data_IF_700414187086
#
_entry.id   IF_700414187086
#
_cell.length_a   1.000
_cell.length_b   1.000
_cell.length_c   1.000
_cell.angle_alpha   90.00
_cell.angle_beta   90.00
_cell.angle_gamma   90.00
#
_symmetry.space_group_name_H-M   'P 1'
#
loop_
_entity.id
_entity.type
_entity.pdbx_description
1 polymer ?
#
# COMPACT_ATOMS: atom_id res chain seq x y z
N UNK A 1 -7.09 16.89 19.00
CA UNK A 1 -7.66 16.38 17.76
C UNK A 1 -7.61 14.89 17.72
N UNK A 2 -8.72 14.45 17.03
CA UNK A 2 -8.90 12.81 16.90
C UNK A 2 -8.82 12.69 15.43
N UNK A 3 -7.48 12.72 14.81
CA UNK A 3 -7.54 12.66 13.74
C UNK A 3 -7.84 11.10 13.60
N UNK A 4 -8.46 11.27 12.03
CA UNK A 4 -9.51 10.30 11.88
C UNK A 4 -9.72 8.57 11.72
N UNK A 5 -10.33 8.14 12.78
CA UNK A 5 -10.45 6.55 12.55
C UNK A 5 -11.18 6.22 10.92
N UNK A 6 -10.86 7.16 10.24
CA UNK A 6 -11.16 6.61 8.97
C UNK A 6 -10.20 6.02 7.65
N UNK A 7 -8.90 6.18 8.30
CA UNK A 7 -7.97 5.26 7.10
C UNK A 7 -8.52 3.69 7.18
N UNK A 8 -9.59 3.90 6.26
CA UNK A 8 -9.84 2.16 5.60
C UNK A 8 -9.44 3.11 4.04
N UNK A 9 -8.44 3.94 3.51
CA UNK A 9 -8.33 3.83 2.40
C UNK A 9 -8.04 2.76 1.76
N UNK A 10 -8.77 2.21 0.92
CA UNK A 10 -8.80 0.80 -0.19
C UNK A 10 -7.88 1.10 -0.81
N UNK A 11 -6.63 1.04 -0.33
CA UNK A 11 -5.36 0.95 -1.69
C UNK A 11 -5.51 -0.06 -2.15
N UNK A 12 -5.84 -0.66 -3.21
CA UNK A 12 -5.70 -2.18 -3.79
C UNK A 12 -5.31 -1.41 -4.98
N UNK A 13 -3.64 -0.65 -4.64
CA UNK A 13 -3.48 0.11 -5.83
C UNK A 13 -2.06 -1.45 -6.20
N UNK A 14 -2.22 -2.01 -7.04
CA UNK A 14 -0.94 -2.99 -7.78
C UNK A 14 -0.23 -3.54 -6.76
N UNK A 15 -0.50 -4.12 -5.96
CA UNK A 15 0.43 -4.30 -4.85
C UNK A 15 1.87 -4.27 -5.04
N UNK A 16 2.73 -3.69 -4.42
CA UNK A 16 3.83 -3.02 -5.00
C UNK A 16 4.88 -4.30 -4.42
N UNK A 17 5.79 -5.12 -4.78
CA UNK A 17 6.66 -5.89 -4.21
C UNK A 17 7.80 -5.52 -3.19
N UNK A 18 8.12 -4.87 -2.15
CA UNK A 18 9.22 -4.84 -1.52
C UNK A 18 9.27 -5.14 -0.26
N UNK A 19 10.82 -5.75 -0.34
CA UNK A 19 11.55 -6.27 0.53
C UNK A 19 12.46 -5.29 1.17
N UNK A 20 11.78 -4.77 2.45
CA UNK A 20 13.12 -3.97 3.53
C UNK A 20 13.39 -5.33 4.44
N UNK A 21 14.84 -5.10 4.92
CA UNK A 21 15.20 -6.22 5.91
C UNK A 21 14.41 -6.03 7.04
N UNK A 22 13.37 -6.59 7.34
CA UNK A 22 12.93 -6.97 8.73
C UNK A 22 12.80 -8.17 9.77
N UNK A 23 13.93 -7.85 10.61
CA UNK A 23 13.41 -8.93 11.50
C UNK A 23 12.68 -9.51 12.04
N UNK A 24 12.28 -10.79 11.95
CA UNK A 24 10.90 -11.44 12.41
C UNK A 24 11.85 -12.30 13.66
N UNK A 25 11.08 -12.55 14.94
CA UNK A 25 11.34 -13.74 15.78
C UNK A 25 9.75 -13.91 16.53
N UNK A 26 9.88 -15.33 17.38
CA UNK A 26 8.44 -15.37 18.24
C UNK A 26 9.16 -14.90 19.84
N UNK A 27 8.11 -14.25 19.99
CA UNK A 27 7.86 -13.74 21.54
C UNK A 27 6.79 -14.58 22.33
N UNK A 28 6.84 -15.58 23.08
CA UNK A 28 5.68 -16.26 23.22
C UNK A 28 5.10 -16.90 22.30
N UNK A 29 3.44 -16.90 21.85
CA UNK A 29 2.51 -17.11 21.04
C UNK A 29 2.62 -15.61 19.87
N UNK A 30 3.39 -14.79 20.07
CA UNK A 30 3.24 -13.92 18.63
C UNK A 30 4.59 -13.62 18.80
N UNK A 31 4.39 -13.57 16.58
CA UNK A 31 5.10 -13.13 15.98
C UNK A 31 5.14 -11.54 15.85
N UNK A 32 7.16 -11.38 16.53
CA UNK A 32 7.29 -9.98 15.70
C UNK A 32 7.66 -9.58 14.92
N UNK A 33 7.70 -7.95 14.20
CA UNK A 33 8.07 -7.57 13.40
C UNK A 33 8.90 -6.56 13.49
N UNK A 34 10.19 -5.90 13.22
CA UNK A 34 11.11 -5.06 13.86
C UNK A 34 12.37 -4.58 13.16
N UNK A 35 12.11 -3.56 12.54
CA UNK A 35 13.43 -2.84 12.14
C UNK A 35 14.52 -2.43 12.52
N UNK A 36 14.70 -3.28 13.98
CA UNK A 36 15.92 -3.28 15.00
C UNK A 36 16.59 -5.20 15.20
N UNK A 37 17.61 -5.26 15.34
CA UNK A 37 17.79 -6.79 15.70
C UNK A 37 17.44 -7.13 17.24
N UNK A 38 16.64 -8.41 16.83
CA UNK A 38 16.21 -8.93 18.34
C UNK A 38 17.34 -9.05 19.42
N UNK A 39 16.25 -8.49 20.63
CA UNK A 39 17.14 -8.32 21.97
C UNK A 39 17.94 -9.64 22.50
N UNK A 40 18.85 -9.82 23.31
CA UNK A 40 20.09 -11.08 23.82
C UNK A 40 19.28 -12.10 24.18
N UNK A 41 19.34 -13.13 23.47
CA UNK A 41 18.51 -14.23 24.04
C UNK A 41 16.90 -14.65 22.99
N UNK A 42 16.82 -14.35 22.71
CA UNK A 42 15.58 -14.10 21.59
C UNK A 42 15.83 -15.52 20.63
N UNK A 43 15.00 -16.36 20.58
CA UNK A 43 15.65 -17.80 19.19
C UNK A 43 14.73 -16.70 18.24
N UNK A 44 15.96 -16.56 17.15
CA UNK A 44 15.53 -16.21 15.83
C UNK A 44 15.35 -17.22 15.01
N UNK A 45 14.53 -16.83 14.48
CA UNK A 45 13.92 -18.06 13.64
C UNK A 45 13.99 -17.80 11.85
N UNK A 46 15.38 -18.24 11.47
CA UNK A 46 15.32 -18.35 10.07
C UNK A 46 14.57 -19.71 10.46
N UNK A 47 13.48 -19.77 8.94
CA UNK A 47 12.77 -21.05 8.76
C UNK A 47 13.52 -22.24 9.75
N UNK A 48 12.37 -22.65 10.70
CA UNK A 48 12.98 -24.05 10.60
C UNK A 48 12.39 -25.07 9.47
N UNK A 49 13.06 -25.32 8.58
CA UNK A 49 12.74 -26.40 7.27
C UNK A 49 13.35 -26.25 5.78
N UNK A 50 14.29 -25.19 5.76
CA UNK A 50 14.91 -25.19 4.47
C UNK A 50 16.43 -24.61 4.64
N UNK A 51 17.56 -25.55 4.18
CA UNK A 51 18.64 -25.11 3.96
C UNK A 51 19.00 -23.82 3.22
N UNK A 52 20.02 -22.68 3.84
CA UNK A 52 19.99 -21.66 2.81
C UNK A 52 20.16 -22.25 1.68
N UNK A 53 19.97 -21.10 0.45
CA UNK A 53 20.15 -21.83 -1.06
C UNK A 53 21.84 -21.46 -1.05
N UNK A 54 21.89 -22.63 -1.90
CA UNK A 54 23.53 -22.57 -1.62
C UNK A 54 23.91 -21.66 -3.01
N UNK A 55 25.20 -20.73 -2.52
CA UNK A 55 26.26 -20.21 -3.40
C UNK A 55 25.86 -21.56 -4.55
N UNK A 56 25.74 -21.75 -5.56
CA UNK A 56 26.34 -22.98 -7.14
C UNK A 56 27.11 -21.66 -7.74
N UNK A 57 28.55 -22.39 -6.71
CA UNK A 57 29.38 -22.21 -8.09
C UNK A 57 29.02 -23.22 -8.92
N UNK A 58 29.35 -22.96 -10.66
CA UNK A 58 29.08 -24.30 -11.64
C UNK A 58 30.52 -25.26 -11.39
N UNK A 59 30.10 -26.54 -10.50
CA UNK A 59 30.98 -27.55 -10.82
C UNK A 59 30.09 -28.49 -9.93
N UNK A 60 29.62 -29.80 -10.41
CA UNK A 60 29.47 -30.63 -9.23
C UNK A 60 27.53 -30.84 -9.53
N UNK A 61 27.33 -31.09 -10.45
CA UNK A 61 25.62 -31.90 -10.32
C UNK A 61 26.15 -33.23 -10.35
N UNK A 62 25.80 -33.95 -9.33
CA UNK A 62 25.68 -35.66 -9.74
C UNK A 62 24.09 -35.73 -10.23
N UNK A 63 24.38 -36.37 -11.06
CA UNK A 63 23.04 -37.67 -11.52
C UNK A 63 22.29 -38.30 -11.08
N UNK A 64 20.99 -38.47 -11.49
CA UNK A 64 19.62 -39.18 -10.94
C UNK A 64 19.24 -37.91 -9.36
N UNK A 65 17.85 -37.45 -9.26
CA UNK A 65 16.70 -37.22 -8.48
C UNK A 65 16.34 -39.15 -8.11
N UNK A 66 15.94 -39.08 -6.65
CA UNK A 66 15.05 -40.11 -6.48
C UNK A 66 13.21 -39.70 -6.68
N UNK A 67 12.55 -41.23 -7.13
CA UNK A 67 11.57 -40.79 -7.84
C UNK A 67 10.52 -41.06 -6.65
N UNK A 68 9.56 -39.35 -6.40
CA UNK A 68 8.45 -39.42 -5.87
C UNK A 68 7.26 -40.03 -5.94
N UNK A 69 6.60 -41.30 -5.16
CA UNK A 69 5.34 -41.81 -5.54
C UNK A 69 3.88 -40.91 -5.86
N UNK A 70 3.08 -41.38 -6.49
CA UNK A 70 2.26 -40.84 -7.76
C UNK A 70 1.22 -40.22 -6.20
N UNK A 71 0.74 -39.24 -6.36
CA UNK A 71 -0.31 -38.35 -5.72
C UNK A 71 -1.64 -38.40 -7.22
N UNK A 72 -3.00 -39.02 -6.28
CA UNK A 72 -3.93 -38.71 -7.61
C UNK A 72 -4.18 -37.27 -8.11
N UNK A 73 -4.50 -37.14 -9.67
CA UNK A 73 -4.32 -36.23 -10.37
C UNK A 73 -6.05 -35.47 -9.71
N UNK A 74 -5.25 -34.40 -9.46
CA UNK A 74 -5.42 -32.75 -9.14
C UNK A 74 -5.43 -32.24 -10.59
N UNK A 75 -6.49 -31.39 -11.43
CA UNK A 75 -6.00 -31.54 -12.98
C UNK A 75 -5.00 -29.90 -12.84
N UNK A 76 -4.33 -30.65 -13.25
CA UNK A 76 -3.12 -29.92 -13.44
C UNK A 76 -3.09 -29.03 -14.85
N UNK A 77 -3.36 -28.53 -14.65
CA UNK A 77 -2.99 -27.37 -15.93
C UNK A 77 -2.16 -26.07 -15.18
N UNK A 78 -1.24 -26.50 -15.59
CA UNK A 78 0.03 -25.32 -15.25
C UNK A 78 -0.80 -24.10 -15.46
N UNK A 79 -0.23 -22.82 -14.72
CA UNK A 79 -0.98 -21.82 -15.01
C UNK A 79 -0.17 -21.30 -16.79
N UNK A 80 -1.68 -21.16 -17.60
CA UNK A 80 -1.01 -20.87 -19.08
C UNK A 80 -0.25 -19.54 -18.98
N UNK A 81 0.94 -19.60 -19.13
CA UNK A 81 2.15 -18.18 -19.57
C UNK A 81 2.30 -18.10 -20.68
N UNK A 82 0.47 -18.32 -21.48
CA UNK A 82 1.24 -18.19 -23.24
C UNK A 82 1.86 -17.31 -23.92
N UNK A 83 2.65 -17.09 -24.94
CA UNK A 83 3.45 -16.12 -25.31
C UNK A 83 2.75 -14.28 -25.89
N UNK A 84 3.36 -13.89 -25.39
CA UNK A 84 3.34 -12.45 -24.91
C UNK A 84 3.74 -11.66 -26.29
N UNK A 85 2.97 -10.65 -26.57
CA UNK A 85 2.95 -9.91 -27.83
C UNK A 85 4.57 -8.94 -28.01
N UNK A 86 5.22 -8.90 -29.17
CA UNK A 86 6.76 -8.89 -29.15
C UNK A 86 6.90 -7.07 -29.40
N UNK A 87 5.86 -6.37 -29.45
CA UNK A 87 6.04 -4.82 -29.57
C UNK A 87 6.81 -4.86 -28.10
N UNK A 88 7.87 -3.80 -27.92
CA UNK A 88 8.61 -2.86 -26.52
C UNK A 88 7.41 -2.61 -26.15
N UNK A 89 7.64 -3.21 -24.62
CA UNK A 89 6.76 -2.37 -23.31
C UNK A 89 6.91 -1.17 -23.40
N UNK A 90 5.87 -0.35 -22.66
CA UNK A 90 6.10 1.27 -22.27
C UNK A 90 5.48 1.26 -20.64
N UNK A 91 6.00 2.20 -20.01
CA UNK A 91 5.88 2.77 -19.16
C UNK A 91 3.86 2.51 -19.07
N UNK A 92 3.28 3.49 -19.82
CA UNK A 92 2.17 3.55 -20.10
C UNK A 92 1.07 2.16 -20.10
N UNK A 93 1.80 1.30 -20.72
CA UNK A 93 1.23 0.21 -20.80
C UNK A 93 1.58 -0.71 -19.78
N UNK A 94 2.44 -0.60 -18.65
CA UNK A 94 2.81 -1.35 -17.58
C UNK A 94 1.45 -0.71 -16.25
N UNK A 95 1.28 0.82 -16.52
CA UNK A 95 0.49 1.32 -15.78
C UNK A 95 -0.91 1.17 -15.97
N UNK A 96 -0.94 0.48 -17.18
CA UNK A 96 -2.55 0.61 -17.54
C UNK A 96 -2.80 -0.74 -17.02
N UNK A 97 -1.84 -2.39 -17.91
CA UNK A 97 -1.75 -3.57 -17.17
C UNK A 97 -1.78 -3.95 -16.17
N UNK A 98 -1.27 -2.92 -14.80
CA UNK A 98 -1.09 -3.13 -13.72
C UNK A 98 -1.97 -2.78 -12.77
N UNK A 99 -2.79 -1.93 -13.33
CA UNK A 99 -4.51 -1.20 -12.77
C UNK A 99 -3.95 -0.09 -12.24
N UNK A 100 -2.45 0.60 -12.22
CA UNK A 100 -2.19 2.18 -11.42
C UNK A 100 -2.96 2.74 -11.96
N UNK A 101 -3.26 3.02 -13.33
CA UNK A 101 -4.10 4.26 -14.33
C UNK A 101 -5.53 3.77 -14.22
N UNK A 102 -6.03 2.99 -14.00
CA UNK A 102 -7.45 2.48 -13.69
C UNK A 102 -8.12 3.03 -12.41
N UNK A 103 -6.76 2.90 -11.31
CA UNK A 103 -7.34 3.18 -10.02
C UNK A 103 -7.14 4.63 -9.26
N UNK A 104 -6.33 5.19 -10.25
CA UNK A 104 -5.74 6.68 -9.96
C UNK A 104 -6.65 7.75 -9.64
N UNK A 105 -8.20 7.55 -10.59
CA UNK A 105 -9.06 8.65 -10.08
C UNK A 105 -9.41 8.19 -8.59
N UNK A 106 -10.16 6.98 -8.45
CA UNK A 106 -10.43 7.09 -6.88
C UNK A 106 -9.84 7.46 -6.23
N UNK A 107 -8.28 6.54 -6.08
CA UNK A 107 -7.33 7.01 -5.14
C UNK A 107 -6.95 8.33 -4.77
N UNK A 108 -6.79 9.34 -6.22
CA UNK A 108 -7.13 10.68 -5.61
C UNK A 108 -7.64 11.61 -5.49
N UNK A 109 -8.85 10.63 -5.13
CA UNK A 109 -10.60 11.22 -4.76
C UNK A 109 -10.17 11.30 -2.79
N UNK A 110 -9.88 9.52 -2.76
CA UNK A 110 -9.92 9.23 -1.54
C UNK A 110 -8.58 10.24 -0.65
N UNK A 111 -7.55 10.24 -1.66
CA UNK A 111 -6.64 11.45 -0.81
C UNK A 111 -7.03 12.83 -0.49
N UNK A 112 -7.88 13.10 -1.49
CA UNK A 112 -8.42 14.81 -1.44
C UNK A 112 -9.34 15.08 -0.33
N UNK A 113 -10.43 13.42 -0.20
CA UNK A 113 -11.13 13.84 0.60
C UNK A 113 -10.69 13.90 2.27
N UNK A 114 -9.06 13.17 2.53
CA UNK A 114 -9.03 13.38 4.05
C UNK A 114 -8.60 15.12 4.64
N UNK A 115 -8.62 16.24 3.50
CA UNK A 115 -8.38 17.13 3.29
C UNK A 115 -9.59 18.26 3.96
N UNK A 116 -10.63 17.44 3.62
CA UNK A 116 -12.11 17.97 3.87
C UNK A 116 -12.26 18.26 4.71
N UNK A 117 -13.07 19.41 5.70
CA UNK A 117 -13.94 19.27 6.78
C UNK A 117 -14.85 18.65 6.96
N UNK A 118 -14.86 18.49 7.97
CA UNK A 118 -16.04 17.21 8.67
C UNK A 118 -17.17 18.35 8.71
N UNK A 119 -19.04 17.81 8.12
CA UNK A 119 -19.93 18.87 8.59
C UNK A 119 -19.85 19.63 9.87
N UNK A 120 -20.09 20.80 9.07
CA UNK A 120 -20.07 21.42 11.05
C UNK A 120 -18.84 22.05 11.18
N UNK A 121 -17.68 22.00 10.64
CA UNK A 121 -16.12 21.89 11.04
C UNK A 121 -15.17 22.96 10.68
N UNK A 122 -16.10 23.95 9.50
CA UNK A 122 -15.78 24.75 9.15
C UNK A 122 -16.94 25.71 8.83
N UNK A 123 -17.26 27.04 8.41
CA UNK A 123 -18.23 27.98 7.94
C UNK A 123 -18.48 27.30 6.73
N UNK A 124 -19.59 27.54 5.73
CA UNK A 124 -19.64 27.43 4.50
C UNK A 124 -18.68 27.93 3.31
N UNK A 125 -18.25 29.15 3.23
CA UNK A 125 -17.24 29.50 3.23
C UNK A 125 -16.08 28.92 3.26
N UNK A 126 -15.88 29.17 4.02
CA UNK A 126 -14.14 28.28 4.45
C UNK A 126 -13.75 26.44 3.73
N UNK A 127 -14.99 26.25 3.82
CA UNK A 127 -15.56 24.97 3.89
C UNK A 127 -15.16 24.71 2.16
N UNK A 128 -15.68 25.70 1.41
CA UNK A 128 -15.81 25.10 0.11
C UNK A 128 -14.60 26.26 -0.10
N UNK A 129 -13.77 26.71 0.04
CA UNK A 129 -12.19 27.42 -0.02
C UNK A 129 -11.63 26.14 -0.24
N UNK A 130 -11.39 25.34 1.04
CA UNK A 130 -11.15 24.39 1.38
C UNK A 130 -10.89 22.98 -0.12
N UNK A 131 -12.54 22.77 -0.14
CA UNK A 131 -12.86 21.99 -1.33
C UNK A 131 -12.24 22.38 -2.87
N UNK A 132 -12.55 23.63 -3.04
CA UNK A 132 -11.62 24.33 -4.17
C UNK A 132 -9.93 24.22 -4.29
N UNK A 133 -9.26 24.13 -3.04
CA UNK A 133 -8.10 23.45 -3.06
C UNK A 133 -7.67 22.41 -3.32
N UNK A 134 -8.56 21.35 -2.93
CA UNK A 134 -8.06 19.96 -2.72
C UNK A 134 -8.54 19.67 -4.07
N UNK A 135 -9.99 20.18 -4.85
CA UNK A 135 -10.20 19.73 -6.11
C UNK A 135 -8.84 20.55 -7.31
N UNK A 136 -8.26 21.40 -6.85
CA UNK A 136 -7.10 22.10 -7.81
C UNK A 136 -5.90 21.37 -8.25
N UNK A 137 -5.62 20.13 -6.92
CA UNK A 137 -4.58 19.44 -6.19
C UNK A 137 -4.50 18.37 -6.80
N UNK A 138 -5.18 17.72 -6.40
CA UNK A 138 -5.67 15.96 -6.55
C UNK A 138 -6.43 15.93 -7.32
N UNK A 139 -5.42 16.02 -9.30
CA UNK A 139 -5.96 16.22 -10.55
C UNK A 139 -5.57 14.61 -10.79
N UNK A 140 -6.24 13.97 -11.20
CA UNK A 140 -5.90 11.80 -11.47
C UNK A 140 -4.55 12.32 -13.07
N UNK A 141 -5.21 13.04 -13.86
CA UNK A 141 -4.26 13.05 -14.80
C UNK A 141 -3.12 13.68 -14.99
N UNK A 142 -2.87 14.51 -13.71
CA UNK A 142 -1.56 15.28 -13.63
C UNK A 142 -0.83 14.33 -12.50
N UNK A 143 -1.46 14.29 -11.77
CA UNK A 143 -0.32 12.78 -11.12
C UNK A 143 0.08 12.11 -11.76
N UNK A 144 -1.18 11.24 -12.47
CA UNK A 144 -0.91 10.05 -14.08
C UNK A 144 0.82 10.60 -14.80
N UNK A 145 0.39 11.77 -15.27
CA UNK A 145 1.96 12.32 -15.95
C UNK A 145 3.14 12.53 -15.01
N UNK A 146 3.22 13.01 -13.76
CA UNK A 146 4.19 12.96 -12.87
C UNK A 146 4.51 11.22 -12.64
N UNK A 147 3.74 10.44 -11.84
CA UNK A 147 4.38 8.85 -11.87
C UNK A 147 4.65 8.07 -12.76
N UNK A 148 3.69 8.49 -14.21
CA UNK A 148 4.41 8.13 -15.67
C UNK A 148 6.14 8.35 -15.66
N UNK A 149 6.20 9.53 -15.74
CA UNK A 149 7.44 10.59 -15.75
C UNK A 149 8.48 9.67 -14.87
N UNK A 150 8.53 9.46 -13.62
CA UNK A 150 9.07 9.33 -12.66
C UNK A 150 9.47 7.69 -12.98
N UNK A 151 8.55 7.11 -13.05
CA UNK A 151 8.39 5.52 -13.75
C UNK A 151 9.59 5.53 -14.96
N UNK A 152 9.39 6.68 -16.27
CA UNK A 152 10.35 6.06 -17.25
C UNK A 152 11.79 6.94 -16.53
N UNK A 153 12.05 7.58 -15.40
CA UNK A 153 13.98 7.65 -15.14
C UNK A 153 14.23 6.62 -14.89
N UNK A 154 12.97 5.72 -14.10
CA UNK A 154 13.74 4.96 -13.03
C UNK A 154 13.79 3.16 -13.93
N UNK A 155 13.09 2.85 -14.41
CA UNK A 155 12.38 1.78 -14.94
C UNK A 155 13.82 1.55 -16.89
N UNK A 156 14.48 0.55 -16.76
CA UNK A 156 14.78 -0.20 -17.79
C UNK A 156 14.11 -1.18 -19.15
N UNK A 157 14.27 -0.77 -19.60
CA UNK A 157 13.72 -1.97 -21.21
C UNK A 157 13.34 -3.32 -20.67
N UNK A 158 14.68 -4.42 -20.01
CA UNK A 158 14.56 -5.50 -19.65
C UNK A 158 13.49 -5.49 -18.32
N UNK A 159 13.54 -4.47 -17.32
CA UNK A 159 12.82 -3.99 -16.46
C UNK A 159 11.11 -4.43 -17.04
N UNK A 160 11.01 -3.69 -18.28
CA UNK A 160 9.50 -3.22 -18.63
C UNK A 160 9.06 -4.50 -19.81
N UNK A 161 10.11 -5.21 -20.37
CA UNK A 161 9.54 -6.17 -20.97
C UNK A 161 9.48 -7.73 -19.81
N UNK A 162 10.05 -7.54 -18.85
CA UNK A 162 9.60 -8.73 -17.53
C UNK A 162 8.36 -8.26 -17.32
N UNK A 163 8.02 -7.10 -16.74
CA UNK A 163 7.11 -6.68 -15.94
C UNK A 163 5.77 -6.84 -16.87
N UNK A 164 5.81 -6.65 -18.42
CA UNK A 164 5.28 -7.00 -19.62
C UNK A 164 4.34 -8.39 -19.89
N UNK A 165 5.62 -9.35 -19.51
CA UNK A 165 5.33 -10.85 -19.42
C UNK A 165 4.30 -11.31 -18.70
N UNK A 166 4.52 -10.31 -17.24
CA UNK A 166 3.84 -10.65 -16.47
C UNK A 166 2.28 -10.21 -16.44
N UNK A 167 2.15 -9.40 -16.74
CA UNK A 167 0.85 -8.51 -16.58
C UNK A 167 -0.35 -8.69 -18.14
N UNK A 168 0.80 -9.34 -18.73
CA UNK A 168 -0.06 -9.96 -20.35
C UNK A 168 -0.32 -11.54 -20.18
N UNK A 169 0.02 -12.23 -18.73
CA UNK A 169 -0.47 -13.75 -18.46
C UNK A 169 -1.88 -13.38 -18.23
N UNK A 170 -2.57 -14.51 -18.42
CA UNK A 170 -3.67 -14.79 -18.12
C UNK A 170 -4.20 -14.41 -16.36
N UNK A 171 -3.34 -15.15 -15.83
CA UNK A 171 -3.10 -14.47 -14.26
C UNK A 171 -2.89 -13.52 -13.46
N UNK A 172 -1.87 -12.87 -14.26
CA UNK A 172 -1.83 -11.26 -14.01
C UNK A 172 -2.62 -10.73 -14.89
N UNK A 173 -3.25 -10.13 -15.82
CA UNK A 173 -4.93 -9.93 -15.80
C UNK A 173 -6.18 -10.62 -15.11
N UNK A 174 -6.06 -11.45 -14.46
CA UNK A 174 -7.01 -11.57 -13.45
C UNK A 174 -6.92 -11.37 -12.33
N UNK A 175 -5.41 -11.19 -11.64
CA UNK A 175 -5.23 -10.60 -10.56
C UNK A 175 -5.75 -8.77 -10.88
N UNK A 176 -5.14 -8.18 -11.72
CA UNK A 176 -5.45 -6.68 -11.82
C UNK A 176 -6.57 -6.83 -12.00
N UNK A 177 -7.52 -7.50 -12.75
CA UNK A 177 -9.02 -7.27 -12.61
C UNK A 177 -9.60 -7.27 -10.91
N UNK A 178 -9.06 -8.61 -10.37
CA UNK A 178 -9.41 -8.12 -8.68
C UNK A 178 -9.21 -7.70 -8.41
N UNK A 179 -8.14 -6.31 -8.56
CA UNK A 179 -7.54 -5.00 -7.73
C UNK A 179 -8.09 -4.30 -7.81
N UNK A 180 -8.00 -4.03 -9.20
CA UNK A 180 -9.31 -2.97 -9.68
C UNK A 180 -11.00 -3.13 -9.25
N UNK A 181 -11.26 -4.24 -9.66
CA UNK A 181 -12.45 -4.43 -8.44
C UNK A 181 -12.78 -3.79 -7.30
N UNK A 182 -11.71 -4.24 -6.46
CA UNK A 182 -11.63 -3.81 -5.00
C UNK A 182 -11.50 -2.33 -4.64
N UNK A 183 -10.76 -1.88 -6.11
CA UNK A 183 -10.51 -0.08 -5.41
C UNK A 183 -12.09 0.73 -5.66
N UNK A 184 -12.99 0.32 -6.25
CA UNK A 184 -14.32 0.48 -6.26
C UNK A 184 -14.78 0.68 -4.82
N UNK A 185 -15.21 1.98 -4.87
CA UNK A 185 -16.60 2.55 -3.83
C UNK A 185 -17.45 1.08 -3.29
N UNK A 186 -17.77 0.28 -3.77
CA UNK A 186 -19.24 -0.62 -3.77
C UNK A 186 -17.94 -1.89 -2.97
N UNK A 187 -17.01 -2.10 -2.93
CA UNK A 187 -16.16 -3.30 -2.42
C UNK A 187 -16.33 -2.50 -0.82
N UNK A 188 -15.99 -1.55 -0.16
CA UNK A 188 -16.11 -1.44 1.63
C UNK A 188 -17.05 -2.04 1.90
N UNK A 189 -18.41 -2.22 1.52
CA UNK A 189 -19.45 -2.39 2.22
C UNK A 189 -19.20 -4.01 2.68
N UNK A 190 -18.71 -4.67 1.26
CA UNK A 190 -18.31 -6.25 1.00
C UNK A 190 -17.36 -6.31 2.16
N UNK A 191 -16.19 -5.87 1.87
CA UNK A 191 -14.80 -5.75 2.94
C UNK A 191 -14.85 -6.12 4.07
N UNK A 192 -16.04 -4.73 4.30
CA UNK A 192 -16.37 -5.02 6.43
C UNK A 192 -16.97 -5.98 6.60
N UNK A 193 -17.99 -6.57 5.91
CA UNK A 193 -18.79 -7.84 5.91
C UNK A 193 -17.88 -9.04 5.47
N UNK A 194 -17.23 -9.12 4.76
CA UNK A 194 -15.76 -10.41 4.50
C UNK A 194 -14.99 -9.93 5.99
N UNK A 195 -14.87 -9.09 6.70
CA UNK A 195 -13.99 -9.29 7.02
C UNK A 195 -14.00 -9.20 8.83
N UNK A 196 -15.82 -9.12 9.25
CA UNK A 196 -16.59 -9.63 10.36
C UNK A 196 -16.77 -11.17 9.85
N UNK A 197 -16.94 -11.55 9.38
CA UNK A 197 -17.07 -13.20 8.99
C UNK A 197 -15.62 -13.69 8.81
N UNK A 198 -14.50 -13.34 8.75
CA UNK A 198 -13.29 -13.95 9.29
C UNK A 198 -13.54 -14.77 10.68
N UNK A 199 -14.27 -13.79 11.69
CA UNK A 199 -14.02 -13.65 13.05
C UNK A 199 -14.87 -15.37 13.73
N UNK A 200 -15.64 -15.43 12.84
CA UNK A 200 -16.89 -16.72 12.91
C UNK A 200 -16.60 -17.37 11.60
N UNK A 201 -15.63 -17.65 10.73
CA UNK A 201 -14.74 -18.45 10.13
C UNK A 201 -13.67 -17.93 9.00
N UNK A 202 -12.98 -18.08 10.17
CA UNK A 202 -11.58 -18.32 9.64
C UNK A 202 -11.12 -18.79 8.44
N UNK A 203 -10.18 -17.98 7.56
CA UNK A 203 -9.50 -18.47 6.21
C UNK A 203 -8.99 -19.42 6.46
N UNK A 204 -8.95 -20.61 5.91
CA UNK A 204 -7.87 -22.15 5.87
C UNK A 204 -6.38 -21.50 6.25
N UNK A 205 -5.68 -22.07 7.27
CA UNK A 205 -4.10 -21.76 7.00
C UNK A 205 -3.21 -21.66 6.68
N UNK A 206 -3.31 -22.20 5.52
CA UNK A 206 -2.51 -23.02 3.98
C UNK A 206 -2.94 -21.05 3.21
N UNK A 207 -3.76 -20.54 3.44
CA UNK A 207 -4.61 -19.14 2.79
C UNK A 207 -3.90 -17.64 2.80
N UNK A 208 -3.64 -18.29 4.87
CA UNK A 208 -3.66 -17.25 6.10
C UNK A 208 -1.61 -17.41 5.52
N UNK A 209 -1.32 -17.93 5.15
CA UNK A 209 0.21 -18.43 5.18
C UNK A 209 0.45 -17.50 3.86
N UNK A 210 0.01 -18.04 2.36
CA UNK A 210 0.06 -17.27 1.51
C UNK A 210 -0.31 -15.66 1.50
N UNK A 211 -1.11 -15.48 1.97
CA UNK A 211 -1.39 -13.96 2.20
C UNK A 211 -0.21 -13.42 3.43
N UNK A 212 0.02 -13.79 4.29
CA UNK A 212 1.17 -13.37 5.05
C UNK A 212 2.87 -13.12 3.88
N UNK A 213 2.72 -14.45 3.54
CA UNK A 213 4.29 -14.38 2.39
C UNK A 213 4.18 -13.21 1.23
N UNK A 214 2.66 -12.93 0.96
CA UNK A 214 2.37 -11.62 0.11
C UNK A 214 2.85 -10.38 0.76
N UNK A 215 1.91 -10.22 1.66
CA UNK A 215 2.12 -8.90 2.33
C UNK A 215 3.97 -8.91 2.65
N UNK A 216 4.52 -10.06 3.20
CA UNK A 216 5.71 -9.93 3.06
C UNK A 216 7.06 -9.44 1.92
N UNK A 217 6.48 -9.81 0.68
CA UNK A 217 7.32 -9.37 -0.60
C UNK A 217 6.64 -8.37 -0.71
N UNK A 218 5.64 -7.79 -0.81
CA UNK A 218 4.81 -6.22 -0.91
C UNK A 218 5.58 -5.17 -0.05
N UNK A 219 5.57 -5.38 1.62
CA UNK A 219 5.47 -4.48 2.19
C UNK A 219 3.92 -3.74 1.97
N UNK A 220 2.84 -4.11 1.67
CA UNK A 220 1.96 -3.36 1.46
C UNK A 220 1.17 -2.38 2.34
N UNK A 221 1.20 -2.83 4.05
CA UNK A 221 1.15 -2.01 5.09
C UNK A 221 1.80 -1.37 5.56
N UNK A 222 3.22 -1.53 4.92
CA UNK A 222 4.48 -0.36 5.34
C UNK A 222 4.23 1.20 4.33
N UNK A 223 3.70 0.29 3.15
CA UNK A 223 3.41 1.27 2.18
C UNK A 223 2.07 2.54 2.17
N UNK A 224 0.77 1.86 2.79
CA UNK A 224 -0.40 2.37 3.22
C UNK A 224 0.00 3.30 4.15
N UNK A 225 0.72 2.59 5.43
CA UNK A 225 1.26 3.68 6.22
C UNK A 225 1.51 4.96 5.80
N UNK A 226 2.84 4.85 4.92
CA UNK A 226 4.07 5.68 4.70
C UNK A 226 2.74 6.98 3.73
N UNK A 227 2.22 6.55 3.15
CA UNK A 227 0.74 7.43 2.65
C UNK A 227 0.19 8.15 3.76
N UNK A 228 -0.68 7.23 3.86
CA UNK A 228 -1.41 7.91 5.52
C UNK A 228 -0.31 9.05 6.33
N UNK A 229 1.17 8.67 6.55
CA UNK A 229 1.42 9.58 6.83
C UNK A 229 2.16 10.90 6.35
N UNK A 230 2.72 10.65 4.98
CA UNK A 230 2.83 11.59 3.98
C UNK A 230 1.44 13.04 4.10
N UNK A 231 0.47 12.68 3.67
CA UNK A 231 -0.94 13.40 4.25
C UNK A 231 -1.04 14.08 5.57
N UNK A 232 -0.83 13.00 6.76
CA UNK A 232 -0.91 13.36 7.85
C UNK A 232 0.11 14.68 8.58
N UNK A 233 1.28 14.44 7.90
CA UNK A 233 2.64 14.77 8.36
C UNK A 233 2.51 16.03 7.32
N UNK A 234 2.14 16.37 6.02
CA UNK A 234 2.12 17.59 5.66
C UNK A 234 1.34 18.61 6.26
N UNK A 235 -0.11 18.14 6.89
CA UNK A 235 -0.42 19.00 7.43
C UNK A 235 -0.19 19.56 8.80
N UNK A 236 0.37 18.66 9.73
CA UNK A 236 1.38 18.96 10.77
C UNK A 236 2.86 20.03 9.98
N UNK A 237 3.11 19.59 9.23
CA UNK A 237 4.34 20.38 8.80
C UNK A 237 4.12 21.89 8.93
N UNK A 238 3.14 22.00 7.49
CA UNK A 238 2.36 23.26 7.16
C UNK A 238 1.84 24.30 8.33
N UNK A 239 1.06 23.40 9.75
CA UNK A 239 0.84 24.37 10.33
C UNK A 239 1.67 24.36 11.44
N UNK A 240 3.33 23.88 11.38
CA UNK A 240 3.91 24.16 12.46
C UNK A 240 4.38 25.73 12.06
N UNK A 241 4.47 25.71 10.47
CA UNK A 241 5.59 26.68 9.57
C UNK A 241 4.55 28.08 9.79
N UNK A 242 2.84 27.81 9.87
CA UNK A 242 2.50 28.88 9.99
C UNK A 242 1.85 29.47 11.59
N UNK A 243 2.44 29.16 12.34
CA UNK A 243 2.80 28.89 13.63
C UNK A 243 3.12 30.60 13.87
N UNK A 244 2.92 31.08 15.39
CA UNK A 244 4.50 31.95 15.26
C UNK A 244 5.25 31.85 16.01
N UNK A 245 6.30 32.82 16.06
CA UNK A 245 7.78 32.50 16.16
C UNK A 245 8.09 32.00 17.08
N UNK A 246 7.34 31.97 18.50
CA UNK A 246 7.01 32.05 19.93
C UNK A 246 6.57 30.15 19.97
N UNK A 247 5.65 30.09 19.14
CA UNK A 247 5.38 28.59 18.93
C UNK A 247 5.33 27.50 17.92
N UNK A 248 6.74 27.65 16.74
CA UNK A 248 6.67 27.29 16.19
C UNK A 248 7.58 26.05 16.82
N UNK A 249 7.09 24.98 16.53
CA UNK A 249 7.65 23.69 17.04
C UNK A 249 9.18 23.64 16.85
N UNK A 250 10.02 23.37 17.67
CA UNK A 250 11.75 23.02 17.25
C UNK A 250 11.66 22.16 16.13
N UNK A 251 12.97 22.27 15.72
CA UNK A 251 13.59 21.04 14.98
C UNK A 251 13.48 19.75 15.55
N UNK A 252 13.28 19.11 14.35
CA UNK A 252 12.67 17.28 14.56
C UNK A 252 11.91 17.00 15.86
N UNK A 253 10.85 17.81 16.21
CA UNK A 253 9.49 17.96 17.07
C UNK A 253 8.56 17.02 16.27
N UNK A 254 8.21 17.90 15.03
CA UNK A 254 7.13 17.19 13.79
C UNK A 254 7.33 15.97 13.21
N UNK A 255 8.94 15.70 13.47
CA UNK A 255 9.33 13.82 12.83
C UNK A 255 8.96 13.17 13.86
N UNK A 256 9.76 13.39 15.09
CA UNK A 256 9.18 12.91 16.55
C UNK A 256 7.55 12.28 16.15
N UNK A 257 6.73 13.14 16.21
CA UNK A 257 5.54 13.13 16.31
C UNK A 257 4.72 12.35 15.29
N UNK A 258 5.28 12.48 13.90
CA UNK A 258 5.31 11.57 12.83
C UNK A 258 5.54 10.22 12.74
N UNK A 259 6.59 9.84 13.34
CA UNK A 259 6.90 8.65 14.05
C UNK A 259 6.48 7.86 15.11
N UNK A 260 5.86 8.96 16.29
CA UNK A 260 4.86 8.00 17.12
C UNK A 260 3.73 7.72 16.18
N UNK A 261 2.94 8.99 15.30
CA UNK A 261 2.26 8.45 14.76
C UNK A 261 1.88 7.39 14.04
N UNK A 262 2.44 6.80 13.00
CA UNK A 262 3.53 5.69 12.49
C UNK A 262 3.43 4.01 13.54
N UNK A 263 3.99 4.41 14.83
CA UNK A 263 3.79 3.59 15.54
C UNK A 263 2.61 2.83 16.02
N UNK A 264 1.80 3.77 16.14
CA UNK A 264 0.14 3.86 16.59
C UNK A 264 -0.86 3.31 15.47
N UNK A 265 -0.42 3.55 13.82
CA UNK A 265 -1.32 3.46 12.95
C UNK A 265 -1.00 1.75 12.40
N UNK A 266 0.37 1.80 12.57
CA UNK A 266 1.16 0.77 11.02
C UNK A 266 0.35 -0.73 12.04
N UNK A 267 -0.29 -1.17 13.44
CA UNK A 267 -0.58 -2.42 13.92
C UNK A 267 -2.25 -2.03 13.10
N UNK A 268 -3.33 -1.32 13.15
CA UNK A 268 -4.32 -1.09 13.01
C UNK A 268 -4.54 -1.55 11.29
N UNK A 269 -3.05 -0.69 10.38
CA UNK A 269 -3.37 -0.81 8.74
C UNK A 269 -3.19 -2.07 8.50
N UNK A 270 -2.10 -3.14 9.18
CA UNK A 270 -1.45 -4.29 8.85
C UNK A 270 -2.44 -5.11 9.26
N UNK A 271 -3.13 -5.38 10.26
CA UNK A 271 -4.42 -6.12 10.00
C UNK A 271 -5.16 -5.90 9.24
N UNK A 272 -6.18 -4.76 8.89
CA UNK A 272 -7.09 -4.23 7.55
C UNK A 272 -6.48 -4.47 6.20
N UNK A 273 -4.60 -4.54 6.02
CA UNK A 273 -4.09 -4.95 4.56
C UNK A 273 -4.27 -6.29 4.59
N UNK A 274 -4.25 -7.12 5.44
CA UNK A 274 -4.28 -8.38 5.62
C UNK A 274 -5.82 -9.16 5.39
N UNK A 275 -6.78 -8.17 5.90
CA UNK A 275 -7.75 -8.96 5.68
C UNK A 275 -8.44 -8.30 4.07
N UNK A 276 -8.29 -7.23 4.01
CA UNK A 276 -8.57 -7.03 2.50
C UNK A 276 -7.65 -7.77 1.63
N UNK A 277 -6.49 -8.30 1.82
CA UNK A 277 -6.00 -9.23 1.06
C UNK A 277 -6.31 -10.44 0.85
N UNK A 278 -7.00 -11.03 1.75
CA UNK A 278 -7.61 -12.71 1.79
C UNK A 278 -9.15 -12.00 1.19
N UNK A 279 -9.74 -11.12 1.23
CA UNK A 279 -10.73 -10.45 0.87
C UNK A 279 -10.34 -10.31 -0.73
N UNK A 280 -9.40 -9.72 -1.44
CA UNK A 280 -9.24 -9.54 -2.98
C UNK A 280 -8.74 -10.71 -3.85
N UNK A 281 -7.97 -11.26 -3.06
CA UNK A 281 -7.73 -12.28 -3.83
C UNK A 281 -8.52 -14.08 -3.32
N UNK A 282 -9.49 -13.85 -2.81
CA UNK A 282 -10.53 -15.17 -2.38
C UNK A 282 -10.70 -15.73 -3.54
N UNK A 283 -10.87 -15.33 -4.78
CA UNK A 283 -11.50 -16.20 -6.19
C UNK A 283 -9.84 -16.61 -6.78
N UNK A 284 -8.81 -16.67 -6.44
CA UNK A 284 -7.66 -16.99 -6.71
C UNK A 284 -7.41 -18.45 -5.96
N UNK A 285 -7.02 -19.31 -6.65
CA UNK A 285 -6.91 -20.89 -6.51
C UNK A 285 -5.38 -20.58 -5.25
N UNK A 286 -4.68 -21.42 -4.61
CA UNK A 286 -3.62 -21.91 -3.97
C UNK A 286 -2.76 -21.21 -4.42
N UNK A 287 -2.62 -22.28 -5.54
CA UNK A 287 -1.52 -21.98 -6.30
C UNK A 287 -1.63 -21.37 -7.35
N UNK A 288 -2.49 -20.10 -7.87
CA UNK A 288 -2.90 -18.99 -8.95
C UNK A 288 -1.77 -17.96 -7.73
N UNK A 289 -2.35 -17.86 -6.50
CA UNK A 289 -1.95 -16.96 -5.40
C UNK A 289 -0.53 -16.87 -5.30
N UNK A 290 -0.27 -18.21 -5.02
CA UNK A 290 1.45 -18.86 -4.75
C UNK A 290 2.03 -17.70 -5.99
N UNK A 291 1.90 -18.54 -7.54
CA UNK A 291 2.28 -18.17 -8.73
C UNK A 291 2.17 -16.55 -8.62
N UNK A 292 1.59 -15.90 -7.97
CA UNK A 292 1.06 -14.15 -8.13
C UNK A 292 2.77 -13.90 -7.16
N UNK A 293 2.55 -14.40 -5.63
CA UNK A 293 3.71 -14.42 -4.72
C UNK A 293 4.94 -14.88 -5.27
N UNK A 294 4.96 -15.62 -5.83
CA UNK A 294 6.57 -15.68 -6.49
C UNK A 294 6.85 -14.91 -8.11
N UNK A 295 6.00 -14.70 -8.68
CA UNK A 295 6.38 -13.51 -9.41
C UNK A 295 6.82 -11.99 -8.72
N UNK A 296 5.74 -11.22 -7.88
CA UNK A 296 6.36 -10.06 -7.19
C UNK A 296 7.41 -10.31 -6.03
N UNK A 297 7.97 -11.87 -5.62
CA UNK A 297 9.30 -12.22 -5.48
C UNK A 297 10.37 -11.94 -6.38
N UNK A 298 9.85 -12.33 -7.71
CA UNK A 298 11.15 -12.13 -8.51
C UNK A 298 11.78 -10.89 -8.94
N UNK A 299 12.77 -10.56 -9.83
CA UNK A 299 13.55 -8.88 -10.04
C UNK A 299 12.75 -8.75 -11.02
N UNK A 300 12.16 -8.96 -12.18
CA UNK A 300 11.00 -8.18 -12.45
C UNK A 300 10.14 -7.32 -11.68
N UNK A 301 9.31 -8.55 -10.91
CA UNK A 301 7.93 -8.09 -9.77
C UNK A 301 8.91 -7.00 -8.83
N UNK A 302 9.98 -7.14 -8.11
CA UNK A 302 10.62 -6.64 -7.32
C UNK A 302 11.14 -5.24 -7.61
N UNK A 303 11.49 -5.26 -8.91
CA UNK A 303 11.75 -3.46 -10.00
C UNK A 303 10.16 -2.92 -10.17
N UNK A 304 9.17 -3.52 -10.43
CA UNK A 304 8.02 -3.17 -10.41
C UNK A 304 7.42 -2.59 -9.31
N UNK A 305 7.73 -3.16 -7.93
CA UNK A 305 7.24 -2.74 -6.76
C UNK A 305 8.17 -1.68 -6.04
N UNK A 306 9.42 -1.47 -6.50
CA UNK A 306 10.48 -0.09 -6.16
C UNK A 306 9.65 0.53 -6.85
N UNK A 307 10.06 1.00 -8.39
CA UNK A 307 9.65 2.01 -8.72
C UNK A 307 8.54 2.67 -9.14
N UNK A 308 6.98 1.96 -8.87
CA UNK A 308 5.78 2.52 -8.65
C UNK A 308 5.27 2.51 -7.31
N UNK A 309 5.53 1.71 -6.66
CA UNK A 309 5.54 2.58 -4.85
C UNK A 309 6.21 4.08 -4.62
N UNK A 310 7.77 3.95 -4.88
CA UNK A 310 8.74 5.53 -4.85
C UNK A 310 8.38 6.46 -5.73
N UNK A 311 7.55 5.96 -7.36
CA UNK A 311 6.64 7.36 -8.02
C UNK A 311 5.73 7.76 -7.43
N UNK A 312 4.72 6.86 -7.29
CA UNK A 312 3.74 6.84 -6.22
C UNK A 312 3.37 7.78 -5.06
N UNK A 313 4.65 7.92 -4.08
CA UNK A 313 4.68 7.95 -2.77
C UNK A 313 5.32 9.46 -2.90
N UNK A 314 6.00 9.72 -4.14
CA UNK A 314 6.78 11.29 -4.37
C UNK A 314 5.95 11.82 -4.97
N UNK A 315 5.25 11.56 -5.46
CA UNK A 315 3.86 12.17 -6.44
C UNK A 315 2.55 12.48 -4.82
N UNK A 316 2.44 11.74 -4.20
CA UNK A 316 1.29 11.83 -2.94
C UNK A 316 1.79 13.13 -2.26
N UNK A 317 3.28 13.03 -1.82
CA UNK A 317 4.01 13.59 -0.43
C UNK A 317 4.41 15.09 -1.26
N UNK A 318 4.56 15.07 -2.54
CA UNK A 318 4.47 16.73 -3.35
C UNK A 318 3.01 17.27 -3.32
N UNK A 319 2.09 16.68 -3.50
CA UNK A 319 0.58 17.02 -3.96
C UNK A 319 -0.24 17.36 -2.37
N UNK A 320 0.59 16.42 -0.96
CA UNK A 320 -0.04 16.55 0.29
C UNK A 320 0.58 18.01 0.56
N UNK A 321 2.40 18.39 0.43
CA UNK A 321 2.82 19.11 1.23
C UNK A 321 1.87 20.65 0.29
N UNK A 322 1.96 20.69 -1.25
CA UNK A 322 1.51 21.64 -1.45
C UNK A 322 -0.14 22.33 -0.82
N UNK A 323 -0.99 20.82 -0.69
CA UNK A 323 -2.31 21.22 -0.60
C UNK A 323 -2.10 21.61 0.69
N UNK A 324 -1.46 21.30 1.73
CA UNK A 324 -1.44 21.49 2.57
C UNK A 324 -1.39 22.91 3.31
N UNK A 325 -0.10 23.54 2.58
CA UNK A 325 0.07 25.09 2.73
C UNK A 325 -0.92 25.82 2.09
N UNK A 326 -0.84 25.44 1.20
CA UNK A 326 -2.21 26.17 0.56
C UNK A 326 -3.91 26.43 1.60
N UNK A 327 -3.75 25.44 1.84
CA UNK A 327 -5.06 25.16 3.02
C UNK A 327 -4.95 26.32 4.22
N UNK A 328 -3.67 25.54 4.61
CA UNK A 328 -3.16 26.93 5.94
C UNK A 328 -3.14 28.63 5.60
N UNK A 329 -2.83 28.53 4.94
CA UNK A 329 -2.83 30.10 4.41
C UNK A 329 -4.07 30.62 3.68
N UNK A 330 -5.33 29.83 3.12
CA UNK A 330 -6.48 30.29 3.00
C UNK A 330 -6.83 30.50 4.00
N UNK A 331 -6.86 29.54 4.95
CA UNK A 331 -7.75 28.87 6.13
C UNK A 331 -7.10 28.72 7.01
N UNK A 332 -6.43 30.09 7.82
CA UNK A 332 -5.48 29.85 8.97
C UNK A 332 -6.10 28.96 10.81
N UNK A 333 -5.37 28.42 10.71
CA UNK A 333 -5.27 27.55 11.88
C UNK A 333 -6.49 28.20 13.32
N UNK A 334 -6.08 29.37 13.45
CA UNK A 334 -7.07 29.85 14.60
C UNK A 334 -9.03 29.86 14.02
N UNK A 335 -9.02 30.23 12.12
CA UNK A 335 -10.45 29.74 12.01
C UNK A 335 -10.85 28.37 12.26
N UNK A 336 -10.10 27.60 12.35
CA UNK A 336 -10.18 25.91 12.82
C UNK A 336 -10.85 25.90 14.11
N UNK A 337 -10.28 26.39 14.97
CA UNK A 337 -10.61 26.79 16.34
C UNK A 337 -11.58 27.51 16.61
N UNK A 338 -11.57 28.85 16.32
CA UNK A 338 -12.92 29.61 16.64
C UNK A 338 -14.03 29.22 16.23
N UNK A 339 -14.05 27.68 15.16
CA UNK A 339 -15.60 27.61 14.32
C UNK A 339 -15.65 25.91 15.51
N UNK A 340 -14.90 25.43 16.13
CA UNK A 340 -15.06 24.42 16.78
C UNK A 340 -15.62 24.87 17.99
N UNK A 341 -15.35 26.36 18.50
CA UNK A 341 -15.59 26.57 19.84
C UNK A 341 -17.32 27.28 19.76
N UNK A 342 -17.59 27.68 18.45
CA UNK A 342 -19.19 27.96 18.05
C UNK A 342 -19.65 26.69 17.77
N UNK A 343 -19.20 25.78 16.85
CA UNK A 343 -20.03 24.67 17.31
C UNK A 343 -20.48 24.28 19.02
N UNK A 344 -19.58 23.97 19.89
CA UNK A 344 -19.91 23.49 21.06
C UNK A 344 -20.86 24.40 21.68
N UNK A 345 -21.32 25.89 21.42
CA UNK A 345 -21.59 26.80 22.19
C UNK A 345 -23.26 26.38 21.63
N UNK A 346 -23.50 25.39 20.79
CA UNK A 346 -25.38 25.92 20.64
C UNK A 346 -25.56 24.77 21.79
N UNK A 347 -26.88 25.26 22.73
CA UNK A 347 -26.72 24.02 23.86
C UNK A 347 -28.01 23.31 22.65
N UNK A 348 -28.55 22.11 23.10
CA UNK A 348 -29.39 21.07 22.67
C UNK A 348 -30.83 21.85 22.86
N UNK A 349 -31.40 21.67 21.25
CA UNK A 349 -32.65 22.01 21.59
C UNK A 349 -33.90 20.79 21.48
#
# INVERSE_FOLDING_TARGET
MKLASTLVVIVALAVPAHAGDVYRWVDGDAIVYSDQPPPDGVVVTEMPGRKAFAVVTAADVPDAAPALEAAPPASSAEPDLAPVSMAPATVDEILELSGMRPQLPAFATALGAEYLPRPGQLGGRDGARVAQIVARQFVPERMYAAIREDMRRHVDAKQLAGMAAWFRSHLGRKVTALEIAASKPEAGPKLAAFAAALKTSPARPARVELVQRLEWVTGASQETTDLALAVAGSIARAAAAAAPAERRARVGMIERGVDEMRGQMAPTIAEGVLAQMLYVYEPLTDAELKAYVDFLASPPGRAYGRVAHAALLRVVREVADRTAVEIVRAVPPQRWATAQKTAGSTPPR
#
